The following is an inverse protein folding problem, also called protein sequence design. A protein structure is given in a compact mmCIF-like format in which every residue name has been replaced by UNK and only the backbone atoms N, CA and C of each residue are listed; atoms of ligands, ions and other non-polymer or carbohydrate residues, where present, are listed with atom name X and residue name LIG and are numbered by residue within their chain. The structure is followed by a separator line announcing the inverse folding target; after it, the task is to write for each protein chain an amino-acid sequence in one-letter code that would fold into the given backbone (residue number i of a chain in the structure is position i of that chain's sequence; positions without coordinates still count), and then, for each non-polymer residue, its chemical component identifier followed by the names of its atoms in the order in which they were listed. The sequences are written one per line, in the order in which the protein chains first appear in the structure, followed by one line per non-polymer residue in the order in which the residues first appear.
data_IF_986745161924
#
_entry.id   IF_986745161924
#
_cell.length_a   1.000
_cell.length_b   1.000
_cell.length_c   1.000
_cell.angle_alpha   90.00
_cell.angle_beta   90.00
_cell.angle_gamma   90.00
#
_symmetry.space_group_name_H-M   'P 1'
#
loop_
_entity.id
_entity.type
_entity.pdbx_description
1 polymer ?
#
# COMPACT_ATOMS: atom_id res chain seq x y z
N UNK A 1 -15.41 -31.06 -2.78
CA UNK A 1 -15.71 -30.94 -1.44
C UNK A 1 -16.79 -31.76 -0.80
N UNK A 2 -17.05 -32.05 0.43
CA UNK A 2 -18.05 -32.76 0.66
C UNK A 2 -18.70 -31.64 1.42
N UNK A 3 -20.14 -32.23 1.61
CA UNK A 3 -21.19 -30.93 2.55
C UNK A 3 -20.18 -29.98 3.88
N UNK A 4 -19.96 -31.22 4.66
CA UNK A 4 -19.47 -31.00 6.20
C UNK A 4 -17.80 -30.13 5.93
N UNK A 5 -17.13 -30.10 5.04
CA UNK A 5 -15.68 -29.50 4.87
C UNK A 5 -16.45 -28.26 4.17
N UNK A 6 -17.34 -27.37 3.87
CA UNK A 6 -18.22 -26.58 3.34
C UNK A 6 -18.13 -25.72 4.84
N UNK A 7 -19.20 -26.62 5.60
CA UNK A 7 -19.77 -25.84 6.68
C UNK A 7 -18.34 -25.62 7.95
N UNK A 8 -17.67 -26.67 7.56
CA UNK A 8 -15.96 -26.27 8.63
C UNK A 8 -15.81 -25.12 8.44
N UNK A 9 -15.08 -24.73 6.92
CA UNK A 9 -14.95 -23.69 6.54
C UNK A 9 -15.61 -22.36 6.53
N UNK A 10 -16.73 -22.51 6.37
CA UNK A 10 -17.75 -21.36 7.23
C UNK A 10 -17.70 -21.04 8.57
N UNK A 11 -17.48 -22.04 9.04
CA UNK A 11 -17.12 -22.01 10.89
C UNK A 11 -15.68 -20.91 10.72
N UNK A 12 -14.83 -21.51 10.35
CA UNK A 12 -13.84 -20.96 10.82
C UNK A 12 -13.40 -19.22 10.01
N UNK A 13 -14.16 -19.41 8.71
CA UNK A 13 -14.63 -17.99 8.71
C UNK A 13 -15.36 -17.01 9.50
N UNK A 14 -16.22 -17.69 10.26
CA UNK A 14 -16.83 -16.67 11.02
C UNK A 14 -15.96 -16.27 12.30
N UNK A 15 -15.78 -17.28 12.63
CA UNK A 15 -14.87 -17.21 13.78
C UNK A 15 -13.53 -16.19 13.40
N UNK A 16 -12.63 -15.85 12.52
CA UNK A 16 -12.03 -15.01 11.43
C UNK A 16 -12.66 -14.00 11.81
N UNK A 17 -13.76 -13.71 11.24
CA UNK A 17 -14.74 -12.46 11.34
C UNK A 17 -15.32 -12.00 12.51
N UNK A 18 -15.37 -12.67 14.15
CA UNK A 18 -15.27 -12.29 15.02
C UNK A 18 -14.24 -11.40 15.51
N UNK A 19 -13.21 -12.42 15.41
CA UNK A 19 -12.18 -11.60 15.87
C UNK A 19 -11.38 -10.71 15.22
N UNK A 20 -11.13 -10.15 13.83
CA UNK A 20 -11.26 -8.96 13.40
C UNK A 20 -11.98 -7.81 13.43
N UNK A 21 -13.63 -8.49 13.26
CA UNK A 21 -14.44 -7.08 13.89
C UNK A 21 -14.27 -6.72 15.88
N UNK A 22 -13.87 -7.64 16.57
CA UNK A 22 -13.44 -7.56 17.61
C UNK A 22 -12.10 -6.43 18.28
N UNK A 23 -11.32 -7.15 17.55
CA UNK A 23 -10.00 -6.32 17.13
C UNK A 23 -10.45 -4.75 16.41
N UNK A 24 -11.23 -4.33 15.55
CA UNK A 24 -11.15 -3.15 15.18
C UNK A 24 -12.26 -2.55 14.63
N UNK A 25 -13.26 -2.22 15.61
CA UNK A 25 -14.82 -2.15 15.89
C UNK A 25 -15.14 -1.07 14.80
N UNK A 26 -13.97 0.10 14.82
CA UNK A 26 -14.27 1.26 14.16
C UNK A 26 -14.23 1.28 12.66
N UNK A 27 -14.03 -0.03 12.07
CA UNK A 27 -13.80 -0.21 10.73
C UNK A 27 -14.89 -0.89 10.42
N UNK A 28 -15.60 0.18 9.29
CA UNK A 28 -16.60 -0.80 8.41
C UNK A 28 -16.66 -1.45 7.28
N UNK A 29 -16.42 -2.73 7.49
CA UNK A 29 -15.99 -4.22 6.97
C UNK A 29 -17.66 -4.07 5.87
N UNK A 30 -16.97 -4.75 4.51
CA UNK A 30 -18.50 -4.57 3.63
C UNK A 30 -18.54 -6.00 3.41
N UNK A 31 -19.55 -6.26 3.26
CA UNK A 31 -19.85 -8.15 3.10
C UNK A 31 -20.24 -8.27 1.59
N UNK A 32 -19.07 -8.56 0.80
CA UNK A 32 -18.93 -9.23 -0.39
C UNK A 32 -19.92 -10.28 -0.58
N UNK A 33 -20.77 -10.14 -1.70
CA UNK A 33 -21.50 -11.48 -2.13
C UNK A 33 -20.88 -11.68 -3.76
N UNK A 34 -20.84 -13.18 -4.18
CA UNK A 34 -21.40 -13.34 -5.80
C UNK A 34 -22.90 -13.50 -5.66
N UNK A 35 -23.38 -12.78 -6.78
CA UNK A 35 -24.70 -12.73 -7.37
C UNK A 35 -24.88 -13.63 -9.10
N UNK A 36 -25.77 -14.36 -9.18
CA UNK A 36 -25.69 -13.86 -11.39
C UNK A 36 -26.36 -13.25 -11.50
N UNK A 37 -25.91 -12.61 -12.77
CA UNK A 37 -26.28 -11.22 -13.47
C UNK A 37 -27.77 -12.22 -14.56
N UNK A 38 -28.35 -11.43 -14.72
CA UNK A 38 -29.69 -12.09 -15.50
C UNK A 38 -29.62 -10.15 -16.51
N UNK A 39 -30.24 -10.68 -18.04
CA UNK A 39 -30.71 -9.85 -19.20
C UNK A 39 -31.39 -9.71 -19.53
N UNK A 40 -32.63 -8.66 -20.08
CA UNK A 40 -34.04 -9.34 -20.40
C UNK A 40 -34.94 -8.28 -19.62
N UNK A 41 -35.83 -7.76 -19.66
CA UNK A 41 -36.83 -6.96 -19.36
C UNK A 41 -38.09 -7.89 -18.71
N UNK A 42 -38.67 -8.71 -19.31
CA UNK A 42 -39.76 -9.93 -19.11
C UNK A 42 -39.07 -11.23 -19.01
N UNK A 43 -38.45 -11.47 -19.94
CA UNK A 43 -37.34 -12.78 -19.72
C UNK A 43 -36.02 -12.50 -19.47
N UNK A 44 -36.13 -13.01 -17.81
CA UNK A 44 -35.02 -12.78 -17.38
C UNK A 44 -33.67 -14.09 -17.52
N UNK A 45 -32.97 -13.85 -18.36
CA UNK A 45 -31.88 -14.70 -19.09
C UNK A 45 -30.41 -14.80 -18.63
N UNK A 46 -29.92 -15.76 -18.05
CA UNK A 46 -28.38 -15.51 -17.11
C UNK A 46 -27.41 -15.38 -17.89
N UNK A 47 -26.81 -14.30 -17.91
CA UNK A 47 -25.57 -14.36 -18.13
C UNK A 47 -24.47 -15.74 -17.44
N UNK A 48 -24.17 -16.60 -18.34
CA UNK A 48 -23.38 -17.36 -18.21
C UNK A 48 -22.01 -17.02 -18.26
N UNK A 49 -21.25 -17.65 -17.50
CA UNK A 49 -19.72 -17.10 -17.01
C UNK A 49 -19.39 -15.47 -16.17
N UNK A 50 -20.41 -15.03 -15.50
CA UNK A 50 -20.41 -13.51 -15.16
C UNK A 50 -20.84 -13.80 -13.68
N UNK A 51 -20.48 -12.78 -13.26
CA UNK A 51 -21.40 -12.75 -10.91
C UNK A 51 -21.38 -11.41 -11.47
N UNK A 52 -22.07 -10.96 -10.84
CA UNK A 52 -21.88 -9.75 -10.24
C UNK A 52 -21.43 -9.88 -8.48
N UNK A 53 -20.51 -8.87 -8.37
CA UNK A 53 -19.87 -8.58 -7.03
C UNK A 53 -20.20 -7.19 -6.54
N UNK A 54 -20.62 -7.50 -5.09
CA UNK A 54 -21.27 -6.44 -4.47
C UNK A 54 -21.62 -6.20 -2.96
N UNK A 55 -21.57 -5.27 -2.39
CA UNK A 55 -21.68 -5.57 -1.13
C UNK A 55 -23.28 -5.55 -0.47
N UNK A 56 -23.40 -6.84 0.25
CA UNK A 56 -24.95 -7.29 0.67
C UNK A 56 -25.73 -6.15 1.65
N UNK A 57 -24.46 -5.86 2.23
CA UNK A 57 -24.99 -4.55 3.67
C UNK A 57 -26.00 -3.18 2.67
N UNK A 58 -24.83 -2.87 1.55
CA UNK A 58 -25.40 -1.56 0.88
C UNK A 58 -25.63 -1.62 -0.42
N UNK A 59 -26.26 -2.95 -0.72
CA UNK A 59 -26.36 -3.17 -2.39
C UNK A 59 -25.12 -2.33 -3.37
N UNK A 60 -24.22 -1.79 -2.71
CA UNK A 60 -22.92 -1.17 -3.56
C UNK A 60 -22.43 -2.60 -4.30
N UNK A 61 -22.70 -1.97 -5.98
CA UNK A 61 -22.10 -2.36 -6.53
C UNK A 61 -19.96 -2.42 -6.96
N UNK A 62 -19.51 -3.43 -7.01
CA UNK A 62 -18.20 -3.09 -7.06
C UNK A 62 -17.44 -4.16 -8.38
N UNK A 63 -17.91 -4.87 -9.00
CA UNK A 63 -17.42 -5.34 -10.11
C UNK A 63 -18.33 -6.28 -10.93
N UNK A 64 -18.29 -6.71 -11.99
CA UNK A 64 -18.70 -7.88 -12.75
C UNK A 64 -17.82 -8.71 -12.50
N UNK A 65 -17.51 -9.79 -12.33
CA UNK A 65 -16.16 -11.14 -12.62
C UNK A 65 -16.72 -12.27 -13.03
N UNK A 66 -15.69 -13.22 -13.04
CA UNK A 66 -15.86 -14.44 -14.01
C UNK A 66 -16.31 -15.25 -12.82
N UNK A 67 -17.21 -16.37 -13.14
CA UNK A 67 -17.74 -17.67 -12.36
C UNK A 67 -17.02 -18.01 -11.32
N UNK A 68 -15.43 -18.43 -12.45
CA UNK A 68 -14.40 -18.61 -11.55
C UNK A 68 -13.40 -17.80 -10.58
N UNK A 69 -14.04 -16.69 -10.42
CA UNK A 69 -13.75 -15.71 -9.25
C UNK A 69 -13.47 -16.13 -7.93
N UNK A 70 -12.71 -16.26 -7.26
CA UNK A 70 -12.55 -16.25 -5.79
C UNK A 70 -12.52 -15.41 -4.98
N UNK A 71 -13.77 -15.08 -3.82
CA UNK A 71 -13.40 -14.05 -3.34
C UNK A 71 -12.90 -14.06 -2.36
N UNK A 72 -11.72 -13.18 -1.67
CA UNK A 72 -11.28 -13.10 -0.87
C UNK A 72 -11.55 -12.02 0.51
N UNK A 73 -11.75 -12.55 1.59
CA UNK A 73 -12.19 -11.47 2.43
C UNK A 73 -10.84 -10.52 3.14
N UNK A 74 -11.59 -9.09 3.11
CA UNK A 74 -10.52 -8.18 3.60
C UNK A 74 -9.94 -8.82 4.94
N UNK A 75 -11.08 -8.97 5.85
CA UNK A 75 -10.94 -9.67 7.75
C UNK A 75 -10.06 -11.23 7.37
N UNK A 76 -10.34 -11.93 6.02
CA UNK A 76 -9.15 -13.00 5.98
C UNK A 76 -7.62 -12.66 5.52
N UNK A 77 -7.87 -11.65 4.93
CA UNK A 77 -6.34 -10.99 4.94
C UNK A 77 -5.42 -10.20 5.68
N UNK A 78 -6.52 -9.34 6.55
CA UNK A 78 -5.74 -8.60 7.78
C UNK A 78 -5.54 -10.11 8.98
N UNK A 79 -6.18 -10.77 9.09
CA UNK A 79 -6.32 -12.24 9.84
C UNK A 79 -4.72 -13.13 9.80
N UNK A 80 -4.96 -12.96 8.29
CA UNK A 80 -3.54 -13.87 7.87
C UNK A 80 -2.08 -13.05 8.39
N UNK A 81 -2.34 -11.54 8.10
CA UNK A 81 -1.42 -10.82 8.47
C UNK A 81 -0.72 -10.94 9.59
N UNK A 82 -2.11 -10.55 11.00
CA UNK A 82 -1.73 -10.71 11.99
C UNK A 82 -0.72 -11.95 12.70
N UNK A 83 -1.42 -13.30 11.68
CA UNK A 83 -0.80 -14.65 12.16
C UNK A 83 0.74 -14.53 11.77
N UNK A 84 1.27 -14.18 10.43
CA UNK A 84 2.14 -14.33 9.59
C UNK A 84 3.09 -13.17 10.65
N UNK A 85 3.49 -12.20 11.25
CA UNK A 85 4.34 -11.84 11.83
C UNK A 85 5.08 -12.31 12.76
N UNK A 86 6.11 -11.97 12.46
CA UNK A 86 7.06 -13.27 13.47
C UNK A 86 7.26 -12.35 15.02
N UNK A 87 7.11 -13.57 15.83
CA UNK A 87 7.11 -12.87 17.40
C UNK A 87 9.00 -11.63 17.47
N UNK A 88 9.67 -11.96 16.52
CA UNK A 88 10.82 -11.09 16.96
C UNK A 88 10.40 -9.95 16.52
N UNK A 89 9.66 -10.32 15.81
CA UNK A 89 9.35 -8.08 14.87
C UNK A 89 8.95 -7.19 16.21
N UNK A 90 8.37 -7.61 17.50
CA UNK A 90 7.64 -7.08 18.22
C UNK A 90 6.13 -6.63 17.85
N UNK A 91 5.25 -5.90 19.01
CA UNK A 91 4.31 -5.50 18.68
C UNK A 91 3.99 -4.55 17.72
N UNK A 92 3.46 -5.13 16.50
CA UNK A 92 3.06 -3.73 15.26
C UNK A 92 2.06 -2.88 15.40
N UNK A 93 1.68 -1.67 14.98
CA UNK A 93 0.91 -1.11 15.29
C UNK A 93 0.32 -0.80 14.12
N UNK A 94 -1.40 -1.49 14.00
CA UNK A 94 -1.71 -1.75 13.25
C UNK A 94 -3.12 -0.77 12.50
N UNK A 95 -3.03 -0.56 11.24
CA UNK A 95 -3.90 0.42 10.69
C UNK A 95 -4.68 0.22 9.62
N UNK A 96 -6.24 0.09 9.60
CA UNK A 96 -7.01 -0.44 8.66
C UNK A 96 -7.79 0.82 7.66
N UNK A 97 -7.46 0.86 6.51
CA UNK A 97 -8.74 1.82 5.56
C UNK A 97 -9.15 1.11 4.96
N UNK A 98 -10.84 1.70 4.95
CA UNK A 98 -11.46 0.81 3.56
C UNK A 98 -11.27 2.37 2.38
N UNK A 99 -11.58 1.94 1.22
CA UNK A 99 -11.83 3.43 0.04
C UNK A 99 -13.16 2.42 -0.54
N UNK A 100 -13.44 3.22 -1.27
CA UNK A 100 -14.27 3.31 -2.21
C UNK A 100 -15.33 2.76 -1.76
N UNK A 101 -16.47 2.84 -0.75
CA UNK A 101 -17.79 2.01 0.06
C UNK A 101 -16.84 0.65 0.53
N UNK A 102 -15.81 0.26 0.87
CA UNK A 102 -15.23 -1.05 1.17
C UNK A 102 -14.63 -1.74 -0.21
N UNK A 103 -14.58 -1.09 -1.01
CA UNK A 103 -14.67 -2.15 -2.67
C UNK A 103 -12.33 -2.26 -2.32
N UNK A 104 -11.71 -1.18 -1.42
CA UNK A 104 -10.40 -1.41 -1.50
C UNK A 104 -10.30 -1.46 0.38
N UNK A 105 -9.68 -2.16 0.44
CA UNK A 105 -9.05 -2.43 1.80
C UNK A 105 -7.49 -1.86 1.89
N UNK A 106 -6.76 -1.00 2.22
CA UNK A 106 -5.28 -0.65 2.93
C UNK A 106 -5.00 -1.17 4.28
N UNK A 107 -4.01 -2.41 4.25
CA UNK A 107 -3.59 -2.52 6.17
C UNK A 107 -2.23 -2.29 5.89
N UNK A 108 -2.07 -1.20 7.26
CA UNK A 108 -0.70 -1.26 7.79
C UNK A 108 -0.34 -1.56 9.12
N UNK A 109 0.89 -1.99 9.10
CA UNK A 109 1.57 -2.67 10.50
C UNK A 109 3.21 -1.94 10.02
N UNK A 110 2.84 -1.31 10.94
CA UNK A 110 4.20 -0.08 11.79
C UNK A 110 5.01 -0.73 13.25
N UNK A 111 6.27 -1.27 12.48
CA UNK A 111 7.34 -1.87 13.83
C UNK A 111 8.07 -1.04 14.62
N UNK A 112 7.46 -0.36 15.68
CA UNK A 112 8.66 0.73 16.55
C UNK A 112 9.76 0.34 16.71
N UNK A 113 9.37 -1.02 17.40
CA UNK A 113 10.67 -1.78 18.18
C UNK A 113 11.55 -2.62 17.18
N UNK A 114 11.14 -2.62 15.86
CA UNK A 114 12.03 -3.68 14.61
C UNK A 114 13.09 -2.44 14.43
N UNK A 115 14.34 -2.75 14.10
CA UNK A 115 15.40 -1.89 13.62
C UNK A 115 15.31 -0.70 12.91
N UNK A 116 15.38 0.51 14.28
CA UNK A 116 15.36 2.03 13.87
C UNK A 116 16.76 2.16 13.08
N UNK A 117 16.54 2.69 11.39
CA UNK A 117 17.51 2.58 10.65
C UNK A 117 16.98 4.59 10.86
N UNK A 118 18.58 5.27 10.20
CA UNK A 118 18.65 6.84 10.74
C UNK A 118 19.29 6.84 9.16
N UNK A 119 19.01 8.61 8.79
CA UNK A 119 19.11 8.68 7.55
C UNK A 119 19.29 10.37 7.63
N UNK A 120 20.61 10.79 7.43
CA UNK A 120 20.37 12.19 7.70
C UNK A 120 20.17 12.45 9.20
N UNK A 121 19.80 12.19 10.63
CA UNK A 121 19.70 12.59 11.33
C UNK A 121 18.16 12.44 11.91
N UNK A 122 17.65 11.60 10.42
CA UNK A 122 15.98 11.17 10.91
C UNK A 122 16.19 9.47 11.23
N UNK A 123 14.96 9.47 12.03
CA UNK A 123 14.72 8.16 12.17
C UNK A 123 13.97 7.25 11.17
N UNK A 124 13.77 6.00 11.34
CA UNK A 124 12.95 5.29 10.23
C UNK A 124 12.15 4.52 10.61
N UNK A 125 11.11 3.83 11.04
CA UNK A 125 10.63 2.37 11.23
C UNK A 125 10.20 1.67 9.90
N UNK A 126 10.21 0.17 10.20
CA UNK A 126 9.66 -0.63 9.69
C UNK A 126 8.27 -1.13 9.21
N UNK A 127 7.99 -0.63 8.00
CA UNK A 127 6.42 -1.05 7.50
C UNK A 127 6.01 -1.64 6.47
N UNK A 128 4.76 -2.29 6.86
CA UNK A 128 4.21 -3.60 6.15
C UNK A 128 3.00 -2.91 5.30
N UNK A 129 3.14 -3.54 4.16
CA UNK A 129 1.28 -2.89 3.94
C UNK A 129 0.60 -4.46 2.81
N UNK A 130 -0.13 -4.24 3.26
CA UNK A 130 -1.47 -5.40 2.48
C UNK A 130 -2.14 -4.73 1.96
N UNK A 131 -2.58 -5.06 0.53
CA UNK A 131 -3.82 -4.46 -0.53
C UNK A 131 -4.98 -5.51 -0.69
N UNK A 132 -6.34 -5.13 -0.52
CA UNK A 132 -7.22 -5.81 -1.56
C UNK A 132 -8.00 -5.45 -1.77
N UNK A 133 -8.50 -5.97 -2.99
CA UNK A 133 -9.67 -5.19 -3.16
C UNK A 133 -10.75 -6.23 -4.46
N UNK A 134 -12.40 -5.47 -4.43
CA UNK A 134 -13.52 -6.18 -4.74
C UNK A 134 -13.61 -5.65 -5.90
N UNK A 135 -13.45 -4.10 -6.45
CA UNK A 135 -13.22 -3.81 -7.95
C UNK A 135 -12.01 -3.90 -8.86
N UNK A 136 -11.62 -5.27 -8.55
CA UNK A 136 -10.35 -5.79 -9.30
C UNK A 136 -9.12 -4.54 -9.99
N UNK A 137 -9.40 -3.42 -8.98
CA UNK A 137 -8.27 -2.09 -8.96
C UNK A 137 -6.65 -3.20 -8.41
N UNK A 138 -6.69 -3.47 -7.80
CA UNK A 138 -5.45 -4.32 -6.86
C UNK A 138 -5.86 -5.74 -7.12
N UNK A 139 -4.54 -6.33 -7.48
CA UNK A 139 -4.60 -7.93 -6.98
C UNK A 139 -4.35 -7.62 -5.03
N UNK A 140 -4.57 -9.13 -4.60
CA UNK A 140 -3.94 -9.12 -3.60
C UNK A 140 -2.41 -8.53 -3.23
N UNK A 141 -2.24 -7.72 -2.58
CA UNK A 141 -0.46 -7.21 -2.92
C UNK A 141 -0.07 -6.80 -1.95
N UNK A 142 1.43 -7.28 -1.15
CA UNK A 142 2.45 -6.60 -0.11
C UNK A 142 3.54 -6.11 -0.70
N UNK A 143 3.30 -5.39 0.25
CA UNK A 143 4.81 -4.30 -0.21
C UNK A 143 5.76 -4.22 1.69
N UNK A 144 6.64 -4.20 1.43
CA UNK A 144 7.38 -3.70 2.43
C UNK A 144 8.52 -2.78 2.77
N UNK A 145 8.19 -1.83 3.31
CA UNK A 145 9.88 -0.68 3.53
C UNK A 145 9.96 -0.56 4.62
N UNK A 146 10.85 1.18 4.70
CA UNK A 146 10.84 2.17 5.64
C UNK A 146 9.74 3.28 5.96
N UNK A 147 9.43 3.66 7.07
CA UNK A 147 8.29 5.00 7.05
C UNK A 147 9.51 6.49 8.25
N UNK A 148 10.14 7.02 7.46
CA UNK A 148 10.51 8.61 8.14
C UNK A 148 9.71 8.85 9.16
N UNK A 149 9.93 8.81 10.30
CA UNK A 149 9.33 9.60 11.44
C UNK A 149 9.59 11.30 12.05
N UNK A 150 10.22 11.66 11.33
CA UNK A 150 11.03 13.19 11.77
C UNK A 150 9.93 14.16 11.67
N UNK A 151 8.67 13.28 10.79
CA UNK A 151 7.35 14.33 10.87
C UNK A 151 6.42 12.81 9.83
N UNK A 152 5.21 12.94 10.78
CA UNK A 152 4.24 12.26 10.23
C UNK A 152 4.30 12.02 8.61
N UNK A 153 4.77 13.07 8.43
CA UNK A 153 4.98 12.82 6.43
C UNK A 153 5.19 11.28 5.74
N UNK A 154 5.55 10.62 6.31
CA UNK A 154 5.86 9.27 5.87
C UNK A 154 6.27 9.03 4.61
N UNK A 155 7.84 9.56 5.05
CA UNK A 155 8.30 9.38 3.50
C UNK A 155 8.96 7.45 3.64
N UNK A 156 8.02 7.04 2.42
CA UNK A 156 7.75 5.57 2.44
C UNK A 156 8.56 5.44 1.05
N UNK A 157 9.46 4.46 1.27
CA UNK A 157 10.19 3.84 0.34
C UNK A 157 9.98 2.33 0.64
N UNK A 158 9.48 2.05 -0.55
CA UNK A 158 9.32 0.68 -0.95
C UNK A 158 10.37 -0.09 -1.74
N UNK A 159 10.74 -1.35 -1.69
CA UNK A 159 11.49 -2.19 -2.59
C UNK A 159 10.78 -3.03 -3.10
N UNK A 160 9.71 -2.78 -3.98
CA UNK A 160 8.62 -3.91 -4.51
C UNK A 160 9.69 -4.63 -4.86
N UNK A 161 10.28 -5.44 -4.70
CA UNK A 161 10.93 -6.93 -4.96
C UNK A 161 10.00 -8.19 -5.51
N UNK A 162 8.64 -7.88 -5.18
CA UNK A 162 7.79 -8.50 -5.46
C UNK A 162 6.17 -8.20 -5.85
N UNK A 163 5.71 -8.35 -7.32
CA UNK A 163 4.75 -8.20 -7.56
C UNK A 163 4.50 -9.70 -7.53
N UNK A 164 3.93 -10.62 -6.13
CA UNK A 164 3.36 -11.69 -6.07
C UNK A 164 2.14 -11.15 -5.44
N UNK A 165 1.13 -10.47 -7.16
CA UNK A 165 0.10 -10.74 -6.98
C UNK A 165 -0.76 -11.92 -7.11
N UNK A 166 -1.57 -12.45 -6.48
CA UNK A 166 -2.23 -13.57 -6.28
C UNK A 166 -3.50 -13.22 -7.01
N UNK A 167 -3.85 -13.48 -7.79
CA UNK A 167 -5.00 -13.48 -8.88
C UNK A 167 -6.19 -13.89 -8.71
N UNK A 168 -7.52 -13.60 -7.87
CA UNK A 168 -8.96 -13.94 -7.25
C UNK A 168 -8.91 -15.46 -8.16
N UNK A 169 -8.24 -15.99 -8.42
CA UNK A 169 -8.53 -17.15 -9.43
C UNK A 169 -8.17 -18.08 -8.64
N UNK A 170 -9.17 -19.48 -7.75
CA UNK A 170 -8.83 -20.68 -7.78
C UNK A 170 -7.30 -21.09 -6.82
N UNK A 171 -7.12 -21.36 -5.87
CA UNK A 171 -6.18 -21.46 -5.14
C UNK A 171 -5.00 -20.74 -4.83
N UNK A 172 -5.26 -19.90 -4.50
CA UNK A 172 -3.62 -19.04 -4.81
C UNK A 172 -3.37 -18.22 -3.27
N UNK A 173 -4.03 -18.11 -2.25
CA UNK A 173 -3.71 -17.62 -0.76
C UNK A 173 -2.92 -18.91 0.00
N UNK A 174 -3.39 -20.14 -0.48
CA UNK A 174 -2.64 -20.81 0.14
C UNK A 174 -1.22 -20.63 -0.25
N UNK A 175 -0.61 -20.49 -1.20
CA UNK A 175 0.64 -20.12 -1.73
C UNK A 175 1.48 -18.69 -1.46
N UNK A 176 0.34 -18.18 -0.53
CA UNK A 176 0.79 -16.40 -0.36
C UNK A 176 1.38 -17.15 1.27
N UNK A 177 2.80 -17.73 1.41
CA UNK A 177 3.48 -17.59 2.19
C UNK A 177 3.92 -16.27 3.13
N UNK A 178 3.44 -15.41 3.67
CA UNK A 178 3.55 -14.08 4.27
C UNK A 178 4.56 -14.15 5.56
N UNK A 179 4.91 -15.57 6.58
CA UNK A 179 5.71 -15.39 7.04
C UNK A 179 7.18 -15.31 6.66
N UNK A 180 7.41 -16.19 5.75
CA UNK A 180 8.94 -16.03 4.84
C UNK A 180 8.80 -15.01 4.27
N UNK A 181 8.15 -14.08 3.76
CA UNK A 181 8.20 -13.13 3.18
C UNK A 181 8.74 -11.58 4.35
N UNK A 182 7.60 -11.72 5.06
CA UNK A 182 8.41 -10.92 6.11
C UNK A 182 9.82 -10.96 6.85
N UNK A 183 9.92 -12.33 6.84
CA UNK A 183 11.53 -12.64 7.33
C UNK A 183 12.59 -11.81 6.41
N UNK A 184 11.94 -12.15 4.96
CA UNK A 184 12.96 -12.10 3.80
C UNK A 184 13.12 -10.59 3.77
N UNK A 185 12.12 -9.80 4.01
CA UNK A 185 12.02 -8.26 3.83
C UNK A 185 12.76 -7.19 4.51
N UNK A 186 13.50 -7.96 5.58
CA UNK A 186 14.14 -7.32 6.43
C UNK A 186 15.78 -7.37 5.50
N UNK A 187 16.07 -7.95 4.68
CA UNK A 187 17.12 -7.59 4.01
C UNK A 187 16.73 -6.60 2.98
N UNK A 188 15.76 -6.93 2.54
CA UNK A 188 15.56 -5.87 1.67
C UNK A 188 15.13 -4.48 1.60
N UNK A 189 14.58 -4.13 3.10
CA UNK A 189 14.65 -2.79 3.86
C UNK A 189 16.18 -1.98 4.29
N UNK A 190 17.42 -2.89 4.46
CA UNK A 190 18.31 -2.99 4.54
C UNK A 190 19.27 -2.82 3.61
N UNK A 191 18.94 -3.16 2.37
CA UNK A 191 19.39 -2.69 0.90
C UNK A 191 18.75 -1.47 0.56
N UNK A 192 17.86 -1.21 0.83
CA UNK A 192 16.45 0.27 0.32
C UNK A 192 17.29 1.19 1.88
N UNK A 193 17.80 1.14 3.07
CA UNK A 193 18.04 1.72 3.57
C UNK A 193 19.67 2.61 3.03
N UNK A 194 20.75 1.38 2.55
CA UNK A 194 21.74 1.87 1.93
C UNK A 194 21.78 2.71 0.45
N UNK A 195 20.33 2.26 -0.21
CA UNK A 195 20.33 3.13 -1.49
C UNK A 195 19.60 4.61 -1.02
N UNK A 196 19.25 5.05 0.16
CA UNK A 196 18.69 6.30 0.59
C UNK A 196 19.93 6.84 0.70
N UNK A 197 20.94 6.23 1.74
CA UNK A 197 22.04 6.38 2.12
C UNK A 197 22.65 7.81 1.01
N UNK A 198 22.86 6.29 -0.28
CA UNK A 198 23.43 7.03 -1.87
C UNK A 198 22.50 8.47 -2.25
N UNK A 199 20.98 8.13 -1.80
CA UNK A 199 20.10 9.39 -2.73
C UNK A 199 20.90 10.73 -1.68
N UNK A 200 20.66 10.83 -0.43
CA UNK A 200 21.38 11.25 0.45
C UNK A 200 22.56 12.53 0.48
N UNK A 201 23.52 11.73 -0.40
CA UNK A 201 24.98 12.33 -0.93
C UNK A 201 24.82 12.69 -2.18
N UNK A 202 24.03 11.89 -3.33
CA UNK A 202 23.60 12.37 -4.23
C UNK A 202 23.31 13.86 -4.74
N UNK A 203 24.17 14.72 -4.78
CA UNK A 203 23.77 16.48 -5.10
C UNK A 203 23.25 16.46 -6.27
N UNK A 204 22.16 17.21 -6.61
CA UNK A 204 21.82 17.58 -7.81
C UNK A 204 22.26 19.11 -8.37
N UNK A 205 22.16 19.31 -9.50
CA UNK A 205 22.19 20.57 -10.02
C UNK A 205 20.85 21.23 -9.88
N UNK A 206 20.32 22.29 -9.89
CA UNK A 206 19.20 23.13 -9.89
C UNK A 206 17.83 22.44 -10.79
N UNK A 207 18.99 22.58 -12.22
CA UNK A 207 17.70 21.78 -13.59
C UNK A 207 17.53 20.64 -13.58
N UNK A 208 18.66 20.01 -12.61
CA UNK A 208 18.51 18.72 -12.57
C UNK A 208 17.20 18.35 -11.07
N UNK A 209 17.36 18.80 -10.56
CA UNK A 209 15.93 19.22 -9.55
C UNK A 209 14.91 19.74 -10.08
N UNK A 210 14.79 20.41 -11.27
CA UNK A 210 13.00 20.37 -11.82
C UNK A 210 12.85 19.43 -12.55
N UNK A 211 13.90 18.93 -13.15
CA UNK A 211 13.51 17.76 -14.45
C UNK A 211 12.95 16.29 -13.52
N UNK A 212 13.56 16.25 -11.95
CA UNK A 212 13.16 15.57 -11.04
C UNK A 212 11.82 15.34 -11.07
N UNK A 213 11.66 16.58 -10.34
CA UNK A 213 10.02 17.52 -9.94
C UNK A 213 8.91 17.04 -11.27
N UNK A 214 9.38 17.85 -12.50
CA UNK A 214 8.35 17.34 -13.29
C UNK A 214 8.25 15.64 -14.03
N UNK A 215 8.92 14.84 -13.49
CA UNK A 215 8.89 13.47 -13.74
C UNK A 215 7.67 12.86 -12.12
N UNK A 216 7.56 13.80 -11.27
CA UNK A 216 6.61 13.41 -10.06
C UNK A 216 5.39 13.79 -10.59
N UNK A 217 4.66 12.88 -9.54
CA UNK A 217 3.07 12.56 -9.76
C UNK A 217 2.08 13.60 -9.51
N UNK A 218 2.50 14.82 -9.52
CA UNK A 218 1.90 16.06 -8.81
C UNK A 218 1.55 16.51 -10.78
N UNK A 219 0.52 17.62 -10.18
CA UNK A 219 -0.26 18.31 -10.94
C UNK A 219 0.78 19.77 -11.10
N UNK A 220 1.18 20.70 -12.37
CA UNK A 220 1.99 21.36 -12.47
C UNK A 220 1.73 22.68 -10.90
N UNK A 221 0.37 22.86 -10.70
CA UNK A 221 0.46 23.67 -9.35
C UNK A 221 0.82 23.04 -8.15
N UNK A 222 0.73 22.04 -7.91
CA UNK A 222 1.75 21.48 -6.47
C UNK A 222 3.00 20.81 -6.93
N UNK A 223 3.53 20.67 -7.82
CA UNK A 223 5.32 20.92 -8.00
C UNK A 223 5.44 22.34 -8.00
N UNK A 224 4.62 24.06 -8.02
CA UNK A 224 5.23 24.85 -7.49
C UNK A 224 5.08 24.41 -5.75
N UNK A 225 4.46 24.32 -5.69
CA UNK A 225 3.79 24.64 -4.27
C UNK A 225 5.28 23.49 -3.64
N UNK A 226 5.14 22.28 -3.74
CA UNK A 226 6.32 21.23 -3.98
C UNK A 226 7.87 21.91 -3.37
N UNK A 227 8.08 22.67 -4.90
CA UNK A 227 9.48 23.71 -4.68
C UNK A 227 9.56 24.70 -3.58
N UNK A 228 8.60 25.10 -3.10
CA UNK A 228 8.25 26.25 -2.51
C UNK A 228 7.78 25.66 -0.97
N UNK A 229 8.00 24.23 -0.73
CA UNK A 229 7.56 23.69 0.55
C UNK A 229 8.80 23.75 1.71
N UNK A 230 8.81 24.53 2.87
CA UNK A 230 9.86 24.08 3.66
C UNK A 230 9.97 22.82 4.12
N UNK A 231 10.77 22.22 3.99
CA UNK A 231 11.44 20.77 4.38
C UNK A 231 11.92 20.26 5.52
N UNK A 232 11.20 19.66 6.60
CA UNK A 232 11.27 19.67 8.20
C UNK A 232 12.14 18.88 8.33
N UNK A 233 12.91 18.17 7.95
CA UNK A 233 14.33 17.33 8.06
C UNK A 233 15.16 17.89 7.07
N UNK A 234 15.03 18.98 6.51
CA UNK A 234 16.34 19.84 6.13
C UNK A 234 16.34 21.35 6.89
N UNK A 235 15.60 21.87 8.05
CA UNK A 235 15.88 22.40 8.58
C UNK A 235 15.14 23.73 8.12
N UNK A 236 13.44 23.44 7.40
CA UNK A 236 12.72 24.11 6.64
C UNK A 236 13.60 24.93 5.34
N UNK A 237 14.79 24.55 5.14
CA UNK A 237 15.07 24.75 3.62
C UNK A 237 14.05 23.94 2.77
N UNK A 238 13.69 25.12 1.58
CA UNK A 238 12.61 24.89 0.42
C UNK A 238 13.99 24.14 -0.74
N UNK A 239 13.19 23.55 -1.81
CA UNK A 239 14.28 23.21 -2.44
C UNK A 239 14.93 24.10 -3.74
N UNK A 240 13.90 25.05 -3.14
CA UNK A 240 14.27 26.47 -4.27
C UNK A 240 16.11 27.09 -3.71
N UNK A 241 15.81 27.29 -2.32
CA UNK A 241 17.13 27.73 -1.68
C UNK A 241 18.01 26.80 -1.43
N UNK A 242 17.69 25.16 -1.49
CA UNK A 242 19.06 24.57 -1.49
C UNK A 242 19.92 25.00 -2.42
N UNK A 243 19.35 25.53 -3.84
CA UNK A 243 20.63 25.55 -5.38
C UNK A 243 20.95 23.79 -5.30
N UNK A 244 22.47 24.33 -5.53
CA UNK A 244 23.66 23.09 -5.77
C UNK A 244 23.57 21.81 -4.15
N UNK A 245 22.91 22.26 -3.64
CA UNK A 245 22.83 21.44 -2.15
C UNK A 245 21.95 20.59 -2.23
N UNK A 246 21.14 21.02 -2.97
CA UNK A 246 19.64 20.21 -2.89
C UNK A 246 20.29 18.40 -3.38
N UNK A 247 19.77 17.58 -2.61
CA UNK A 247 20.06 16.25 -3.26
C UNK A 247 18.87 15.73 -3.19
N UNK A 248 19.25 14.14 -4.24
CA UNK A 248 17.81 13.02 -4.81
C UNK A 248 17.15 13.16 -3.27
N UNK A 249 17.55 12.80 -1.99
CA UNK A 249 16.92 12.72 -0.82
C UNK A 249 16.09 14.23 -0.73
N UNK A 250 16.16 15.09 -0.67
CA UNK A 250 15.47 16.35 -0.67
C UNK A 250 14.87 16.14 -1.50
N UNK A 251 14.39 15.91 -2.15
CA UNK A 251 13.61 15.83 -3.63
C UNK A 251 12.76 14.91 -3.19
N UNK A 252 12.96 13.64 -2.89
CA UNK A 252 11.68 12.82 -2.32
C UNK A 252 11.29 13.04 -0.78
N UNK A 253 12.08 13.58 0.21
CA UNK A 253 11.58 14.33 1.65
C UNK A 253 10.64 15.45 0.99
N UNK A 254 10.92 16.22 0.06
CA UNK A 254 9.76 17.31 0.04
C UNK A 254 8.34 16.69 -0.71
N UNK A 255 8.18 15.47 -2.26
CA UNK A 255 7.88 15.06 -2.73
C UNK A 255 6.62 14.36 -1.29
N UNK A 256 7.38 13.96 -0.71
CA UNK A 256 6.35 12.81 0.22
C UNK A 256 5.78 14.06 1.58
N UNK A 257 6.63 15.02 1.86
CA UNK A 257 5.74 15.90 2.38
C UNK A 257 4.50 16.61 1.84
N UNK A 258 4.45 16.92 0.04
CA UNK A 258 3.92 17.32 -0.07
C UNK A 258 2.37 16.55 -0.09
N UNK A 259 2.94 14.90 0.05
CA UNK A 259 1.39 14.32 0.17
C UNK A 259 0.88 14.01 0.95
N UNK A 260 0.79 14.72 2.36
CA UNK A 260 0.04 15.59 3.10
C UNK A 260 -0.94 16.56 2.94
N UNK A 261 -0.36 17.15 1.68
CA UNK A 261 -1.32 18.77 1.35
C UNK A 261 -2.68 18.37 0.33
N UNK A 262 -2.39 16.81 0.03
CA UNK A 262 -3.22 16.12 -0.84
C UNK A 262 -4.32 15.59 -0.06
N UNK A 263 -5.64 16.40 0.00
CA UNK A 263 -6.54 16.18 0.74
C UNK A 263 -7.39 14.31 0.50
N UNK A 264 -7.32 14.13 -0.72
CA UNK A 264 -7.72 12.66 -1.15
C UNK A 264 -7.24 11.74 -0.33
N UNK A 265 -7.42 10.70 0.37
CA UNK A 265 -6.65 9.97 1.14
C UNK A 265 -6.33 8.80 0.03
N UNK A 266 -7.14 8.58 -1.18
CA UNK A 266 -7.39 7.80 -2.39
C UNK A 266 -5.68 7.87 -2.73
N UNK A 267 -6.03 9.48 -3.52
CA UNK A 267 -4.41 9.98 -4.29
C UNK A 267 -2.89 10.18 -3.65
N UNK A 268 -3.60 10.25 -2.20
CA UNK A 268 -2.09 10.51 -1.44
C UNK A 268 -1.41 9.01 -1.57
N UNK A 269 -2.21 7.80 -1.07
CA UNK A 269 -1.66 6.51 -1.20
C UNK A 269 -1.27 6.32 -2.71
N UNK A 270 -2.10 6.59 -4.15
CA UNK A 270 -1.08 6.69 -5.20
C UNK A 270 -0.18 7.56 -5.62
N UNK A 271 -0.23 8.08 -5.04
CA UNK A 271 1.09 9.17 -4.94
C UNK A 271 2.55 8.61 -4.27
N UNK A 272 2.06 8.15 -3.00
CA UNK A 272 3.13 7.54 -2.06
C UNK A 272 3.79 6.07 -2.64
N UNK A 273 3.44 5.33 -3.69
CA UNK A 273 3.64 4.30 -4.09
C UNK A 273 4.37 4.68 -5.50
N UNK A 274 4.02 5.68 -5.94
CA UNK A 274 4.62 6.02 -6.92
C UNK A 274 6.27 6.71 -7.19
N UNK A 275 6.14 8.04 -6.15
CA UNK A 275 7.39 8.49 -5.52
C UNK A 275 8.84 7.96 -5.67
N UNK A 276 8.38 6.99 -4.57
CA UNK A 276 10.25 6.26 -4.71
C UNK A 276 10.67 5.40 -6.08
N UNK A 277 9.62 4.94 -7.27
CA UNK A 277 10.07 4.51 -7.73
C UNK A 277 10.29 5.39 -9.12
N UNK A 278 9.88 6.61 -8.89
CA UNK A 278 10.59 7.85 -10.00
C UNK A 278 11.94 8.35 -9.47
N UNK A 279 11.66 8.67 -8.18
CA UNK A 279 13.14 8.84 -7.64
C UNK A 279 14.27 8.26 -8.02
N UNK A 280 13.96 6.45 -7.81
CA UNK A 280 14.78 5.31 -8.02
C UNK A 280 15.20 5.26 -10.10
N UNK A 281 14.17 5.95 -10.60
CA UNK A 281 14.74 5.92 -11.53
C UNK A 281 15.29 7.34 -12.40
N UNK A 282 15.73 8.38 -11.56
CA UNK A 282 16.09 9.18 -11.55
C UNK A 282 17.36 9.44 -11.18
N UNK A 283 17.49 8.71 -9.90
CA UNK A 283 19.51 7.76 -9.35
C UNK A 283 19.64 7.38 -10.68
N UNK A 284 19.74 6.04 -11.42
CA UNK A 284 19.77 5.41 -12.06
C UNK A 284 20.07 6.54 -13.80
N UNK A 285 19.16 7.22 -13.74
CA UNK A 285 19.48 8.36 -15.11
C UNK A 285 20.92 9.54 -14.75
N UNK A 286 21.13 9.82 -13.91
CA UNK A 286 21.97 10.75 -12.78
C UNK A 286 23.15 10.18 -12.68
N UNK A 287 23.52 8.79 -12.64
CA UNK A 287 24.42 7.95 -12.59
C UNK A 287 24.78 7.68 -13.74
N UNK A 288 24.39 7.61 -15.13
CA UNK A 288 24.65 6.98 -16.30
C UNK A 288 25.59 8.70 -16.95
#
# INVERSE_FOLDING_TARGET
MNGNDLIEKQKAREDIVAEIHSKFPDVKWPKPILEPIFYGRLDKTPITGRKLMLDKNTNNQFDIVSDQYELIYHEEVLFNLLNAIPEEFGDPTITAKMFKYGARAHFTALFPELNKFEIKGSETNVEYRLKNSYDRSTYLNYSAGAKELVCSNGLRVFKEKEKSGAKHIGRTISSFNLESRLRNSLEDISEAHKLWLQWAEMKLKAVDVISVVENLPYSEKEQETLLALPIINHGNATLKDMKDEATLWSVMSAGTQMVHEIKSEERRFDIEEKLPKIIGNAAVKLAA
#
